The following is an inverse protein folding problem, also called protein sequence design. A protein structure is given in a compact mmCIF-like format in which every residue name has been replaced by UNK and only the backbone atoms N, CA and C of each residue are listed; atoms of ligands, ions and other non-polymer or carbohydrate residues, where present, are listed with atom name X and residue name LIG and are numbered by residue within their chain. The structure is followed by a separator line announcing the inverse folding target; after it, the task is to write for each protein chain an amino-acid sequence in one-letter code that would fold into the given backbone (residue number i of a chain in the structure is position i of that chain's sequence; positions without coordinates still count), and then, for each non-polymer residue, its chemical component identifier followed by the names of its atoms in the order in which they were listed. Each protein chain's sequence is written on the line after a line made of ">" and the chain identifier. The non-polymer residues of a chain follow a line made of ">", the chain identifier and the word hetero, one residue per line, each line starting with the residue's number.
data_IF_546479957802
#
_entry.id   IF_546479957802
#
_cell.length_a   1.000
_cell.length_b   1.000
_cell.length_c   1.000
_cell.angle_alpha   90.00
_cell.angle_beta   90.00
_cell.angle_gamma   90.00
#
_symmetry.space_group_name_H-M   'P 1'
#
loop_
_entity.id
_entity.type
_entity.pdbx_description
1 polymer ?
2 non-polymer ?
3 water ?
#
# COMPACT_ATOMS: atom_id res chain seq x y z
N UNK A 3 6.06 29.38 -14.91
CA UNK A 3 6.54 30.73 -14.69
C UNK A 3 6.46 31.11 -13.20
N UNK A 4 5.59 30.41 -12.46
CA UNK A 4 5.52 30.54 -11.00
C UNK A 4 6.91 30.28 -10.42
N UNK A 5 7.31 31.05 -9.41
CA UNK A 5 8.68 31.02 -8.90
C UNK A 5 9.15 29.68 -8.33
N UNK A 6 8.32 29.05 -7.51
CA UNK A 6 8.72 27.84 -6.82
C UNK A 6 7.71 26.72 -6.99
N UNK A 7 7.61 26.15 -8.21
CA UNK A 7 6.59 25.12 -8.47
C UNK A 7 6.72 23.88 -7.58
N UNK A 8 7.91 23.60 -7.05
CA UNK A 8 8.10 22.46 -6.16
C UNK A 8 7.28 22.60 -4.88
N UNK A 9 6.98 23.84 -4.51
CA UNK A 9 6.27 24.07 -3.25
C UNK A 9 4.77 23.80 -3.36
N UNK A 10 4.33 23.38 -4.54
CA UNK A 10 2.93 23.02 -4.72
C UNK A 10 2.57 21.72 -4.00
N UNK A 11 3.55 21.09 -3.35
CA UNK A 11 3.27 19.96 -2.47
C UNK A 11 2.33 20.34 -1.32
N UNK A 12 2.23 21.63 -1.02
CA UNK A 12 1.25 22.09 -0.04
C UNK A 12 -0.17 21.70 -0.43
N UNK A 13 -0.40 21.50 -1.73
CA UNK A 13 -1.74 21.21 -2.22
C UNK A 13 -2.16 19.78 -1.92
N UNK A 14 -1.19 18.93 -1.58
CA UNK A 14 -1.49 17.55 -1.18
C UNK A 14 -2.42 17.53 0.04
N UNK A 15 -2.15 18.38 1.01
CA UNK A 15 -2.97 18.43 2.21
C UNK A 15 -4.39 18.91 1.89
N UNK A 16 -4.49 19.88 0.99
CA UNK A 16 -5.80 20.39 0.63
C UNK A 16 -6.59 19.30 -0.10
N UNK A 17 -5.91 18.51 -0.94
CA UNK A 17 -6.56 17.42 -1.65
C UNK A 17 -7.11 16.40 -0.66
N UNK A 18 -6.32 16.09 0.36
CA UNK A 18 -6.77 15.13 1.37
C UNK A 18 -7.99 15.63 2.15
N UNK A 19 -8.06 16.93 2.43
CA UNK A 19 -9.23 17.47 3.09
C UNK A 19 -10.46 17.35 2.19
N UNK A 20 -10.28 17.62 0.90
CA UNK A 20 -11.39 17.47 -0.04
C UNK A 20 -11.89 16.02 -0.03
N UNK A 21 -10.96 15.09 -0.12
CA UNK A 21 -11.31 13.66 -0.17
C UNK A 21 -12.07 13.22 1.08
N UNK A 22 -11.57 13.63 2.23
CA UNK A 22 -12.21 13.30 3.50
C UNK A 22 -13.64 13.82 3.56
N UNK A 23 -13.90 14.92 2.87
CA UNK A 23 -15.23 15.54 2.87
C UNK A 23 -16.11 14.99 1.77
N UNK A 24 -15.60 14.01 1.04
CA UNK A 24 -16.35 13.39 -0.03
C UNK A 24 -16.14 14.03 -1.40
N UNK A 25 -15.44 15.17 -1.44
CA UNK A 25 -15.19 15.90 -2.68
C UNK A 25 -14.02 15.30 -3.44
N UNK A 26 -14.11 14.02 -3.76
CA UNK A 26 -12.99 13.34 -4.42
C UNK A 26 -12.73 13.89 -5.83
N UNK A 27 -13.77 14.35 -6.51
CA UNK A 27 -13.59 14.96 -7.84
C UNK A 27 -12.77 16.24 -7.74
N UNK A 28 -13.12 17.10 -6.77
CA UNK A 28 -12.41 18.36 -6.60
C UNK A 28 -10.93 18.15 -6.29
N UNK A 29 -10.61 17.07 -5.57
CA UNK A 29 -9.22 16.75 -5.26
C UNK A 29 -8.46 16.37 -6.54
N UNK A 30 -9.13 15.66 -7.43
CA UNK A 30 -8.49 15.31 -8.70
C UNK A 30 -8.21 16.58 -9.51
N UNK A 31 -9.21 17.45 -9.59
CA UNK A 31 -9.07 18.71 -10.32
C UNK A 31 -7.91 19.54 -9.78
N UNK A 32 -7.81 19.61 -8.46
CA UNK A 32 -6.74 20.35 -7.80
C UNK A 32 -5.37 19.82 -8.21
N UNK A 33 -5.20 18.50 -8.13
CA UNK A 33 -3.88 17.92 -8.36
C UNK A 33 -3.55 17.79 -9.84
N UNK A 34 -4.56 17.72 -10.70
CA UNK A 34 -4.29 17.77 -12.14
C UNK A 34 -3.66 19.10 -12.50
N UNK A 35 -4.08 20.16 -11.82
CA UNK A 35 -3.51 21.48 -12.10
C UNK A 35 -2.08 21.57 -11.55
N UNK A 36 -1.85 21.01 -10.36
CA UNK A 36 -0.48 20.94 -9.82
C UNK A 36 0.45 20.24 -10.80
N UNK A 37 0.01 19.08 -11.27
CA UNK A 37 0.85 18.24 -12.12
C UNK A 37 1.12 18.95 -13.45
N UNK A 38 0.12 19.66 -13.97
CA UNK A 38 0.31 20.38 -15.23
C UNK A 38 1.30 21.54 -15.07
N UNK A 39 1.24 22.24 -13.93
CA UNK A 39 2.16 23.35 -13.69
C UNK A 39 3.60 22.84 -13.55
N UNK A 40 3.76 21.77 -12.78
CA UNK A 40 5.10 21.22 -12.58
C UNK A 40 5.68 20.58 -13.85
N UNK A 41 4.80 20.12 -14.75
CA UNK A 41 5.30 19.50 -15.99
C UNK A 41 6.01 20.52 -16.86
N UNK A 42 5.69 21.80 -16.67
CA UNK A 42 6.24 22.85 -17.52
C UNK A 42 7.55 23.38 -16.99
N UNK A 43 7.89 23.01 -15.75
CA UNK A 43 8.95 23.69 -15.04
C UNK A 43 10.00 22.75 -14.43
N UNK A 44 9.59 21.53 -14.09
CA UNK A 44 10.46 20.57 -13.38
C UNK A 44 10.80 19.38 -14.25
N UNK A 45 12.04 18.89 -14.16
CA UNK A 45 12.43 17.71 -14.95
C UNK A 45 11.69 16.47 -14.48
N UNK A 46 11.56 15.48 -15.37
CA UNK A 46 10.79 14.27 -15.05
C UNK A 46 11.33 13.52 -13.85
N UNK A 47 12.63 13.64 -13.58
CA UNK A 47 13.23 12.92 -12.44
C UNK A 47 13.15 13.69 -11.14
N UNK A 48 12.64 14.92 -11.20
CA UNK A 48 12.57 15.76 -10.01
C UNK A 48 11.68 15.12 -8.95
N UNK A 49 12.20 14.93 -7.73
CA UNK A 49 11.39 14.26 -6.69
C UNK A 49 10.07 14.96 -6.37
N UNK A 50 10.01 16.27 -6.49
CA UNK A 50 8.76 16.98 -6.20
C UNK A 50 7.75 16.71 -7.30
N UNK A 51 8.22 16.61 -8.54
CA UNK A 51 7.31 16.35 -9.64
C UNK A 51 6.74 14.94 -9.54
N UNK A 52 7.60 13.97 -9.27
CA UNK A 52 7.16 12.60 -9.07
C UNK A 52 6.22 12.49 -7.88
N UNK A 53 6.49 13.23 -6.82
CA UNK A 53 5.63 13.20 -5.63
C UNK A 53 4.20 13.59 -5.95
N UNK A 54 4.03 14.65 -6.74
CA UNK A 54 2.69 15.10 -7.04
C UNK A 54 2.02 14.20 -8.05
N UNK A 55 2.78 13.56 -8.92
CA UNK A 55 2.17 12.55 -9.80
C UNK A 55 1.65 11.39 -8.97
N UNK A 56 2.42 10.97 -7.97
CA UNK A 56 2.00 9.92 -7.04
C UNK A 56 0.69 10.31 -6.32
N UNK A 57 0.62 11.55 -5.84
CA UNK A 57 -0.58 12.01 -5.13
C UNK A 57 -1.79 12.13 -6.06
N UNK A 58 -1.55 12.57 -7.29
CA UNK A 58 -2.64 12.63 -8.26
C UNK A 58 -3.18 11.23 -8.52
N UNK A 59 -2.29 10.26 -8.64
CA UNK A 59 -2.74 8.89 -8.90
C UNK A 59 -3.57 8.41 -7.73
N UNK A 60 -3.15 8.75 -6.51
CA UNK A 60 -3.95 8.38 -5.33
C UNK A 60 -5.31 9.06 -5.38
N UNK A 61 -5.36 10.29 -5.86
CA UNK A 61 -6.63 11.01 -5.99
C UNK A 61 -7.51 10.35 -7.05
N UNK A 62 -6.90 9.93 -8.15
CA UNK A 62 -7.65 9.19 -9.18
C UNK A 62 -8.28 7.95 -8.56
N UNK A 63 -7.53 7.22 -7.75
CA UNK A 63 -8.07 6.01 -7.13
C UNK A 63 -9.27 6.34 -6.26
N UNK A 64 -9.16 7.42 -5.48
CA UNK A 64 -10.25 7.81 -4.58
C UNK A 64 -11.50 8.21 -5.36
N UNK A 65 -11.30 8.68 -6.59
CA UNK A 65 -12.40 9.12 -7.46
C UNK A 65 -12.87 7.99 -8.39
N UNK A 66 -12.36 6.78 -8.16
CA UNK A 66 -12.78 5.63 -8.94
C UNK A 66 -12.16 5.56 -10.33
N UNK A 67 -11.15 6.40 -10.58
CA UNK A 67 -10.52 6.43 -11.90
C UNK A 67 -9.32 5.50 -11.91
N UNK A 68 -9.61 4.21 -11.87
CA UNK A 68 -8.58 3.21 -11.68
C UNK A 68 -7.57 3.15 -12.84
N UNK A 69 -8.07 3.15 -14.08
CA UNK A 69 -7.17 3.06 -15.23
C UNK A 69 -6.24 4.27 -15.28
N UNK A 70 -6.75 5.46 -14.98
CA UNK A 70 -5.91 6.66 -14.98
C UNK A 70 -4.82 6.57 -13.91
N UNK A 71 -5.18 6.02 -12.76
CA UNK A 71 -4.19 5.81 -11.69
C UNK A 71 -3.10 4.81 -12.11
N UNK A 72 -3.51 3.71 -12.72
CA UNK A 72 -2.54 2.71 -13.16
C UNK A 72 -1.55 3.32 -14.14
N UNK A 73 -2.08 4.04 -15.13
CA UNK A 73 -1.21 4.61 -16.16
C UNK A 73 -0.24 5.62 -15.60
N UNK A 74 -0.71 6.45 -14.66
CA UNK A 74 0.15 7.47 -14.07
C UNK A 74 1.21 6.84 -13.19
N UNK A 75 0.80 5.89 -12.35
CA UNK A 75 1.77 5.24 -11.47
C UNK A 75 2.75 4.38 -12.27
N UNK A 76 2.33 3.85 -13.41
CA UNK A 76 3.30 3.12 -14.24
C UNK A 76 4.42 4.05 -14.70
N UNK A 77 4.06 5.29 -15.01
CA UNK A 77 5.04 6.29 -15.44
C UNK A 77 5.99 6.61 -14.31
N UNK A 78 5.42 6.85 -13.12
CA UNK A 78 6.23 7.19 -11.95
C UNK A 78 7.19 6.05 -11.62
N UNK A 79 6.67 4.84 -11.58
CA UNK A 79 7.49 3.69 -11.20
C UNK A 79 8.58 3.44 -12.25
N UNK A 80 8.27 3.69 -13.51
CA UNK A 80 9.26 3.50 -14.59
C UNK A 80 10.40 4.51 -14.45
N UNK A 81 10.06 5.76 -14.12
CA UNK A 81 11.08 6.79 -13.95
C UNK A 81 11.94 6.46 -12.73
N UNK A 82 11.28 6.11 -11.64
CA UNK A 82 12.03 5.85 -10.42
C UNK A 82 12.86 4.57 -10.53
N UNK A 83 12.48 3.65 -11.41
CA UNK A 83 13.29 2.45 -11.63
C UNK A 83 14.65 2.83 -12.24
N UNK A 84 14.68 3.94 -12.94
CA UNK A 84 15.94 4.44 -13.51
C UNK A 84 16.71 5.39 -12.58
N UNK A 85 15.99 6.16 -11.77
CA UNK A 85 16.62 7.24 -11.02
C UNK A 85 16.92 6.91 -9.55
N UNK A 86 16.21 5.94 -8.98
CA UNK A 86 16.34 5.66 -7.55
C UNK A 86 16.76 4.23 -7.26
N UNK A 87 17.52 4.03 -6.19
CA UNK A 87 17.87 2.69 -5.74
C UNK A 87 16.64 1.94 -5.23
N UNK A 88 16.69 0.61 -5.27
CA UNK A 88 15.57 -0.21 -4.81
C UNK A 88 15.21 0.09 -3.36
N UNK A 89 16.23 0.48 -2.58
CA UNK A 89 16.05 0.73 -1.16
C UNK A 89 15.49 2.12 -0.85
N UNK A 90 15.37 2.98 -1.86
CA UNK A 90 14.83 4.31 -1.64
C UNK A 90 13.37 4.24 -1.20
N UNK A 91 13.04 4.90 -0.07
CA UNK A 91 11.66 4.82 0.43
C UNK A 91 10.61 5.31 -0.56
N UNK A 92 10.93 6.34 -1.36
CA UNK A 92 9.96 6.86 -2.33
C UNK A 92 9.71 5.86 -3.44
N UNK A 93 10.76 5.11 -3.79
CA UNK A 93 10.60 4.11 -4.84
C UNK A 93 9.69 3.01 -4.34
N UNK A 94 9.93 2.58 -3.10
CA UNK A 94 9.11 1.54 -2.49
C UNK A 94 7.66 1.99 -2.38
N UNK A 95 7.47 3.26 -2.00
CA UNK A 95 6.12 3.78 -1.79
C UNK A 95 5.31 3.75 -3.09
N UNK A 96 5.91 4.13 -4.20
CA UNK A 96 5.16 4.16 -5.44
C UNK A 96 4.95 2.74 -5.97
N UNK A 97 5.86 1.84 -5.65
CA UNK A 97 5.67 0.44 -6.01
C UNK A 97 4.44 -0.16 -5.34
N UNK A 98 4.24 0.04 -4.04
CA UNK A 98 3.08 -0.61 -3.45
C UNK A 98 1.79 0.15 -3.79
N UNK A 99 1.91 1.43 -4.15
CA UNK A 99 0.75 2.18 -4.63
C UNK A 99 0.32 1.67 -6.01
N UNK A 100 1.28 1.42 -6.88
CA UNK A 100 0.93 0.85 -8.19
C UNK A 100 0.35 -0.55 -8.02
N UNK A 101 0.88 -1.33 -7.08
CA UNK A 101 0.34 -2.66 -6.84
C UNK A 101 -1.12 -2.55 -6.42
N UNK A 102 -1.43 -1.55 -5.62
CA UNK A 102 -2.80 -1.30 -5.18
C UNK A 102 -3.71 -0.98 -6.35
N UNK A 103 -3.21 -0.13 -7.25
CA UNK A 103 -3.96 0.26 -8.45
C UNK A 103 -4.15 -0.94 -9.37
N UNK A 104 -3.09 -1.73 -9.53
CA UNK A 104 -3.18 -2.96 -10.31
C UNK A 104 -4.26 -3.91 -9.76
N UNK A 105 -4.33 -4.04 -8.43
CA UNK A 105 -5.32 -4.94 -7.83
C UNK A 105 -6.73 -4.46 -8.16
N UNK A 106 -6.93 -3.15 -8.08
CA UNK A 106 -8.22 -2.58 -8.36
C UNK A 106 -8.56 -2.75 -9.84
N UNK A 107 -7.54 -2.92 -10.67
CA UNK A 107 -7.73 -3.08 -12.10
C UNK A 107 -7.71 -4.55 -12.56
N UNK A 108 -7.71 -5.46 -11.59
CA UNK A 108 -7.70 -6.89 -11.91
C UNK A 108 -6.38 -7.39 -12.48
N UNK A 109 -5.34 -6.58 -12.36
CA UNK A 109 -4.03 -6.99 -12.86
C UNK A 109 -3.22 -7.63 -11.74
N UNK A 110 -3.68 -8.81 -11.34
CA UNK A 110 -3.17 -9.45 -10.14
C UNK A 110 -1.72 -9.90 -10.24
N UNK A 111 -1.32 -10.48 -11.38
CA UNK A 111 0.06 -10.94 -11.53
C UNK A 111 1.05 -9.79 -11.39
N UNK A 112 0.74 -8.66 -12.02
CA UNK A 112 1.60 -7.47 -11.95
C UNK A 112 1.72 -6.93 -10.53
N UNK A 113 0.61 -6.96 -9.79
CA UNK A 113 0.64 -6.57 -8.39
C UNK A 113 1.52 -7.52 -7.56
N UNK A 114 1.39 -8.82 -7.79
CA UNK A 114 2.20 -9.79 -7.04
C UNK A 114 3.69 -9.52 -7.25
N UNK A 115 4.06 -9.29 -8.50
CA UNK A 115 5.47 -9.09 -8.82
C UNK A 115 6.04 -7.85 -8.14
N UNK A 116 5.27 -6.78 -8.11
CA UNK A 116 5.71 -5.57 -7.44
C UNK A 116 5.84 -5.77 -5.94
N UNK A 117 4.84 -6.40 -5.35
CA UNK A 117 4.80 -6.56 -3.90
C UNK A 117 5.86 -7.55 -3.43
N UNK A 118 6.22 -8.53 -4.27
CA UNK A 118 7.33 -9.40 -3.91
C UNK A 118 8.62 -8.57 -3.80
N UNK A 119 8.81 -7.61 -4.69
CA UNK A 119 9.99 -6.74 -4.62
C UNK A 119 9.96 -5.87 -3.37
N UNK A 120 8.81 -5.27 -3.09
CA UNK A 120 8.68 -4.39 -1.92
C UNK A 120 8.93 -5.17 -0.63
N UNK A 121 8.33 -6.34 -0.53
CA UNK A 121 8.52 -7.15 0.66
C UNK A 121 9.97 -7.60 0.83
N UNK A 122 10.61 -7.97 -0.27
CA UNK A 122 12.00 -8.42 -0.19
C UNK A 122 12.91 -7.29 0.27
N UNK A 123 12.68 -6.09 -0.24
CA UNK A 123 13.53 -4.95 0.12
C UNK A 123 13.26 -4.47 1.54
N UNK A 124 11.98 -4.36 1.91
CA UNK A 124 11.64 -3.91 3.25
C UNK A 124 12.09 -4.90 4.32
N UNK A 125 12.30 -6.15 3.94
CA UNK A 125 12.81 -7.13 4.87
C UNK A 125 14.22 -6.74 5.33
N UNK A 126 14.93 -5.98 4.50
CA UNK A 126 16.26 -5.48 4.85
C UNK A 126 16.23 -4.11 5.54
N UNK A 127 15.37 -3.21 5.06
CA UNK A 127 15.45 -1.81 5.51
C UNK A 127 14.59 -1.47 6.72
N UNK A 128 13.58 -2.28 7.02
CA UNK A 128 12.64 -1.96 8.10
C UNK A 128 12.56 -3.07 9.15
N UNK A 129 12.22 -2.67 10.37
CA UNK A 129 12.02 -3.62 11.47
C UNK A 129 10.74 -4.40 11.24
N UNK A 130 10.67 -5.62 11.77
CA UNK A 130 9.56 -6.52 11.48
C UNK A 130 8.19 -5.95 11.85
N UNK A 131 8.13 -5.07 12.85
CA UNK A 131 6.84 -4.51 13.26
C UNK A 131 6.56 -3.11 12.71
N UNK A 132 7.41 -2.64 11.82
CA UNK A 132 7.14 -1.36 11.17
C UNK A 132 5.83 -1.48 10.40
N UNK A 133 4.94 -0.47 10.52
CA UNK A 133 3.60 -0.56 9.91
C UNK A 133 3.62 -0.70 8.39
N UNK A 134 4.59 -0.07 7.72
CA UNK A 134 4.65 -0.19 6.26
C UNK A 134 5.13 -1.57 5.86
N UNK A 135 6.08 -2.12 6.61
CA UNK A 135 6.57 -3.46 6.30
C UNK A 135 5.46 -4.48 6.46
N UNK A 136 4.72 -4.38 7.56
CA UNK A 136 3.59 -5.29 7.81
C UNK A 136 2.50 -5.12 6.77
N UNK A 137 2.16 -3.88 6.45
CA UNK A 137 1.14 -3.62 5.44
C UNK A 137 1.50 -4.25 4.11
N UNK A 138 2.77 -4.15 3.69
CA UNK A 138 3.13 -4.72 2.39
C UNK A 138 3.02 -6.24 2.38
N UNK A 139 3.37 -6.85 3.51
CA UNK A 139 3.24 -8.31 3.67
C UNK A 139 1.78 -8.72 3.58
N UNK A 140 0.91 -8.00 4.29
CA UNK A 140 -0.52 -8.31 4.19
C UNK A 140 -1.05 -8.12 2.76
N UNK A 141 -0.59 -7.08 2.09
CA UNK A 141 -1.02 -6.83 0.71
C UNK A 141 -0.50 -7.92 -0.23
N UNK A 142 0.74 -8.35 -0.05
CA UNK A 142 1.26 -9.43 -0.87
C UNK A 142 0.45 -10.71 -0.66
N UNK A 143 0.09 -11.00 0.59
CA UNK A 143 -0.70 -12.21 0.85
C UNK A 143 -2.03 -12.13 0.12
N UNK A 144 -2.67 -10.97 0.13
CA UNK A 144 -3.95 -10.84 -0.55
C UNK A 144 -3.80 -10.93 -2.08
N UNK A 145 -2.72 -10.35 -2.61
CA UNK A 145 -2.41 -10.50 -4.04
C UNK A 145 -2.20 -11.96 -4.41
N UNK A 146 -1.42 -12.67 -3.61
CA UNK A 146 -1.20 -14.10 -3.82
C UNK A 146 -2.54 -14.85 -3.88
N UNK A 147 -3.42 -14.55 -2.94
CA UNK A 147 -4.69 -15.27 -2.85
C UNK A 147 -5.55 -15.03 -4.08
N UNK A 148 -5.45 -13.84 -4.67
CA UNK A 148 -6.21 -13.53 -5.88
C UNK A 148 -5.55 -14.09 -7.13
N UNK A 149 -4.33 -14.61 -6.99
CA UNK A 149 -3.55 -15.06 -8.14
C UNK A 149 -3.42 -16.58 -8.22
N UNK A 150 -4.24 -17.31 -7.47
CA UNK A 150 -4.12 -18.76 -7.41
C UNK A 150 -2.87 -19.20 -6.69
N UNK A 151 -2.40 -18.37 -5.76
CA UNK A 151 -1.22 -18.72 -4.99
C UNK A 151 -1.54 -18.70 -3.51
N UNK A 152 -2.68 -19.29 -3.16
CA UNK A 152 -3.15 -19.23 -1.79
C UNK A 152 -2.14 -19.87 -0.85
N UNK A 153 -1.54 -20.99 -1.26
CA UNK A 153 -0.59 -21.64 -0.36
C UNK A 153 0.57 -20.72 -0.01
N UNK A 154 1.03 -19.95 -0.98
CA UNK A 154 2.14 -19.03 -0.70
C UNK A 154 1.71 -17.90 0.23
N UNK A 155 0.44 -17.51 0.17
CA UNK A 155 -0.08 -16.55 1.15
C UNK A 155 -0.05 -17.15 2.55
N UNK A 156 -0.41 -18.42 2.66
CA UNK A 156 -0.40 -19.06 3.98
C UNK A 156 1.03 -19.14 4.51
N UNK A 157 1.97 -19.53 3.67
CA UNK A 157 3.36 -19.65 4.12
C UNK A 157 3.91 -18.30 4.59
N UNK A 158 3.62 -17.26 3.83
CA UNK A 158 4.05 -15.91 4.16
C UNK A 158 3.48 -15.45 5.50
N UNK A 159 2.17 -15.58 5.68
CA UNK A 159 1.56 -15.08 6.91
C UNK A 159 1.91 -15.94 8.13
N UNK A 160 2.12 -17.24 7.93
CA UNK A 160 2.54 -18.08 9.06
C UNK A 160 3.90 -17.64 9.59
N UNK A 161 4.78 -17.22 8.68
CA UNK A 161 6.09 -16.72 9.08
C UNK A 161 5.97 -15.39 9.81
N UNK A 162 5.10 -14.52 9.32
CA UNK A 162 4.86 -13.23 9.98
C UNK A 162 4.33 -13.45 11.39
N UNK A 163 3.33 -14.31 11.51
CA UNK A 163 2.71 -14.59 12.80
C UNK A 163 3.71 -15.26 13.75
N UNK A 164 4.53 -16.17 13.24
CA UNK A 164 5.53 -16.86 14.07
C UNK A 164 6.54 -15.89 14.66
N UNK A 165 6.97 -14.93 13.84
CA UNK A 165 7.93 -13.91 14.27
C UNK A 165 7.29 -12.99 15.32
N UNK A 166 6.03 -12.65 15.12
CA UNK A 166 5.34 -11.78 16.09
C UNK A 166 5.15 -12.48 17.42
N UNK A 167 5.02 -13.80 17.40
CA UNK A 167 4.84 -14.55 18.63
C UNK A 167 6.06 -14.39 19.53
N UNK A 168 7.20 -14.06 18.92
CA UNK A 168 8.45 -13.91 19.66
C UNK A 168 8.80 -12.46 19.96
N UNK A 169 8.03 -11.52 19.41
CA UNK A 169 8.43 -10.11 19.46
C UNK A 169 7.37 -9.17 20.04
N UNK A 170 6.10 -9.56 19.91
CA UNK A 170 4.98 -8.71 20.32
C UNK A 170 4.13 -9.41 21.39
N UNK A 171 3.51 -8.64 22.28
CA UNK A 171 2.58 -9.20 23.27
C UNK A 171 1.29 -9.65 22.59
N UNK A 172 0.57 -10.60 23.20
CA UNK A 172 -0.58 -11.20 22.54
C UNK A 172 -1.66 -10.16 22.22
N UNK A 173 -1.69 -9.07 22.99
CA UNK A 173 -2.74 -8.07 22.84
C UNK A 173 -2.39 -7.00 21.80
N UNK A 174 -1.15 -7.02 21.31
CA UNK A 174 -0.70 -5.99 20.36
C UNK A 174 -1.56 -5.97 19.09
N UNK A 175 -2.06 -4.79 18.71
CA UNK A 175 -2.95 -4.68 17.54
C UNK A 175 -2.38 -5.32 16.26
N UNK A 176 -1.08 -5.20 16.05
CA UNK A 176 -0.47 -5.76 14.84
C UNK A 176 -0.43 -7.28 14.88
N UNK A 177 -0.22 -7.82 16.07
CA UNK A 177 -0.19 -9.28 16.21
C UNK A 177 -1.58 -9.85 15.91
N UNK A 178 -2.60 -9.19 16.44
CA UNK A 178 -3.98 -9.62 16.16
C UNK A 178 -4.32 -9.45 14.68
N UNK A 179 -3.87 -8.36 14.07
CA UNK A 179 -4.17 -8.09 12.67
C UNK A 179 -3.59 -9.17 11.77
N UNK A 180 -2.34 -9.57 12.02
CA UNK A 180 -1.72 -10.59 11.17
C UNK A 180 -2.39 -11.95 11.37
N UNK A 181 -2.79 -12.24 12.60
CA UNK A 181 -3.52 -13.48 12.85
C UNK A 181 -4.85 -13.49 12.11
N UNK A 182 -5.53 -12.35 12.08
CA UNK A 182 -6.76 -12.26 11.31
C UNK A 182 -6.51 -12.48 9.81
N UNK A 183 -5.44 -11.87 9.30
CA UNK A 183 -5.10 -12.04 7.89
C UNK A 183 -4.78 -13.51 7.61
N UNK A 184 -4.10 -14.15 8.56
CA UNK A 184 -3.74 -15.56 8.39
C UNK A 184 -4.99 -16.42 8.39
N UNK A 185 -5.95 -16.11 9.25
CA UNK A 185 -7.21 -16.85 9.28
C UNK A 185 -7.92 -16.79 7.93
N UNK A 186 -7.89 -15.62 7.29
CA UNK A 186 -8.48 -15.46 5.96
C UNK A 186 -7.77 -16.35 4.95
N UNK A 187 -6.45 -16.40 5.04
CA UNK A 187 -5.66 -17.24 4.14
C UNK A 187 -5.99 -18.72 4.36
N UNK A 188 -6.06 -19.14 5.61
CA UNK A 188 -6.43 -20.52 5.94
C UNK A 188 -7.78 -20.87 5.31
N UNK A 189 -8.75 -19.95 5.44
CA UNK A 189 -10.06 -20.18 4.86
C UNK A 189 -9.99 -20.41 3.35
N UNK A 190 -9.26 -19.53 2.65
CA UNK A 190 -9.10 -19.66 1.20
C UNK A 190 -8.41 -20.97 0.83
N UNK A 191 -7.56 -21.46 1.74
CA UNK A 191 -6.80 -22.68 1.50
C UNK A 191 -7.53 -23.96 1.88
N UNK A 192 -8.76 -23.82 2.40
CA UNK A 192 -9.54 -24.97 2.81
C UNK A 192 -9.21 -25.45 4.22
N UNK A 193 -8.36 -24.72 4.92
CA UNK A 193 -8.03 -25.05 6.30
C UNK A 193 -9.04 -24.39 7.22
N UNK A 194 -10.29 -24.81 7.10
CA UNK A 194 -11.40 -24.07 7.69
C UNK A 194 -11.48 -24.20 9.21
N UNK A 195 -11.10 -25.36 9.74
CA UNK A 195 -11.08 -25.54 11.19
C UNK A 195 -10.05 -24.63 11.84
N UNK A 196 -8.83 -24.63 11.28
CA UNK A 196 -7.75 -23.81 11.81
C UNK A 196 -8.08 -22.34 11.72
N UNK A 197 -8.77 -21.95 10.65
CA UNK A 197 -9.20 -20.57 10.49
C UNK A 197 -10.19 -20.17 11.58
N UNK A 198 -11.20 -21.00 11.83
CA UNK A 198 -12.20 -20.58 12.83
C UNK A 198 -11.59 -20.64 14.23
N UNK A 199 -10.64 -21.56 14.44
CA UNK A 199 -9.91 -21.63 15.69
C UNK A 199 -9.11 -20.34 15.96
N UNK A 200 -8.38 -19.91 14.94
CA UNK A 200 -7.55 -18.72 15.04
C UNK A 200 -8.41 -17.47 15.22
N UNK A 201 -9.52 -17.39 14.50
CA UNK A 201 -10.41 -16.25 14.60
C UNK A 201 -11.02 -16.17 16.01
N UNK A 202 -11.34 -17.32 16.59
CA UNK A 202 -11.89 -17.32 17.95
C UNK A 202 -10.84 -16.84 18.94
N UNK A 203 -9.58 -17.17 18.69
CA UNK A 203 -8.50 -16.74 19.59
C UNK A 203 -8.35 -15.23 19.55
N UNK A 204 -8.38 -14.66 18.36
CA UNK A 204 -8.29 -13.22 18.18
C UNK A 204 -9.46 -12.53 18.88
N UNK A 205 -10.67 -13.03 18.62
CA UNK A 205 -11.87 -12.44 19.19
C UNK A 205 -11.85 -12.50 20.71
N UNK A 206 -11.30 -13.57 21.26
CA UNK A 206 -11.19 -13.70 22.71
C UNK A 206 -10.24 -12.64 23.29
N UNK A 207 -9.12 -12.39 22.61
CA UNK A 207 -8.17 -11.42 23.12
C UNK A 207 -8.72 -10.01 22.99
N UNK A 208 -9.39 -9.73 21.86
CA UNK A 208 -10.04 -8.44 21.67
C UNK A 208 -11.08 -8.18 22.76
N UNK A 209 -11.86 -9.19 23.09
CA UNK A 209 -12.91 -9.05 24.08
C UNK A 209 -12.33 -8.77 25.46
N UNK A 210 -11.22 -9.44 25.77
CA UNK A 210 -10.61 -9.32 27.09
C UNK A 210 -9.99 -7.94 27.25
N UNK A 211 -9.46 -7.40 26.16
CA UNK A 211 -8.85 -6.08 26.20
C UNK A 211 -9.88 -4.96 26.21
N UNK A 212 -10.91 -5.12 25.37
CA UNK A 212 -11.85 -4.04 25.09
C UNK A 212 -13.09 -4.05 25.97
N UNK A 213 -13.40 -5.22 26.52
CA UNK A 213 -14.56 -5.36 27.38
C UNK A 213 -14.17 -6.24 28.55
N UNK A 214 -13.16 -5.78 29.29
CA UNK A 214 -12.61 -6.53 30.42
C UNK A 214 -13.66 -6.82 31.48
X LIG B 1 2.55 15.65 1.81
X LIG B 1 1.63 16.50 2.56
X LIG B 1 1.79 14.68 1.03
X LIG B 1 3.37 16.46 0.91
X LIG B 1 3.43 14.95 2.74
X LIG C 1 18.80 -0.74 -8.41
X LIG C 1 17.45 -1.02 -8.91
X LIG C 1 19.68 -1.84 -8.76
X LIG C 1 19.29 0.50 -8.98
X LIG C 1 18.76 -0.62 -6.96
#
# INVERSE_FOLDING_TARGET
>A
MGHMEHPSRLRSQHELARRYQQNGQVQEAVELLEQVVAIQAKTLRSEHPSRLASQHELARAYMANGQVQEAVELLEQVVAIQAKTLRSEHPSRLASQHELARAYMANGQVQEAVELLEQVVAIQAKTLRSEHPSRLASQHELARAYMANGQVQEAVELLEQVVAIQAKTLRSEHPSRLASQHELARAYQANGQRQEAQELLEQVRAIQAKTQRSLVPRGSGSSHHHHHH
>B hetero
1 SO4 S O1 O2 O3 O4
>C hetero
1 SO4 S O1 O2 O3 O4
#
